data_IF_584739342439
#
_entry.id   IF_584739342439
#
_cell.length_a   1.000
_cell.length_b   1.000
_cell.length_c   1.000
_cell.angle_alpha   90.00
_cell.angle_beta   90.00
_cell.angle_gamma   90.00
#
_symmetry.space_group_name_H-M   'P 1'
#
loop_
_entity.id
_entity.type
_entity.pdbx_description
1 polymer ?
#
# COMPACT_ATOMS: atom_id res chain seq x y z
N UNK A 1 46.57 1.13 -11.51
CA UNK A 1 46.32 1.31 -9.83
C UNK A 1 44.80 1.82 -10.12
N UNK A 2 43.65 1.40 -11.64
CA UNK A 2 42.67 2.81 -12.02
C UNK A 2 41.71 1.72 -12.57
N UNK A 3 41.46 0.82 -11.93
CA UNK A 3 40.22 0.16 -12.80
C UNK A 3 39.23 -0.28 -11.54
N UNK A 4 39.35 -0.06 -10.23
CA UNK A 4 38.32 -0.22 -9.24
C UNK A 4 37.44 0.71 -9.04
N UNK A 5 37.67 2.08 -9.98
CA UNK A 5 36.54 3.60 -9.62
C UNK A 5 35.72 3.20 -10.64
N UNK A 6 35.74 2.87 -11.96
CA UNK A 6 34.47 2.34 -12.82
C UNK A 6 33.58 1.45 -11.95
N UNK A 7 33.91 0.76 -11.59
CA UNK A 7 33.16 -0.88 -11.32
C UNK A 7 32.24 0.31 -10.06
N UNK A 8 32.53 0.49 -9.08
CA UNK A 8 31.96 1.00 -7.88
C UNK A 8 31.26 2.33 -8.14
N UNK A 9 31.73 3.31 -9.43
CA UNK A 9 30.88 4.29 -9.55
C UNK A 9 29.37 3.91 -10.18
N UNK A 10 29.65 2.86 -10.88
CA UNK A 10 28.26 2.36 -11.81
C UNK A 10 27.35 1.39 -10.59
N UNK A 11 27.98 0.82 -9.86
CA UNK A 11 27.09 0.19 -8.57
C UNK A 11 26.16 1.33 -7.59
N UNK A 12 27.23 2.05 -8.01
CA UNK A 12 26.76 3.37 -6.71
C UNK A 12 24.95 4.15 -7.72
N UNK A 13 25.61 4.36 -8.56
CA UNK A 13 24.26 4.86 -9.99
C UNK A 13 22.81 3.78 -9.83
N UNK A 14 23.28 2.90 -9.82
CA UNK A 14 22.24 1.41 -9.67
C UNK A 14 21.24 1.74 -8.62
N UNK A 15 21.99 1.91 -7.54
CA UNK A 15 21.69 2.01 -6.00
C UNK A 15 20.37 3.44 -5.65
N UNK A 16 20.62 4.24 -6.50
CA UNK A 16 19.75 5.39 -6.36
C UNK A 16 18.87 5.62 -7.36
N UNK A 17 18.42 5.22 -8.39
CA UNK A 17 17.57 5.42 -9.79
C UNK A 17 16.26 4.36 -9.05
N UNK A 18 16.48 3.14 -8.33
CA UNK A 18 15.04 2.36 -8.16
C UNK A 18 14.40 3.35 -6.69
N UNK A 19 15.13 3.88 -5.29
CA UNK A 19 14.33 4.77 -4.95
C UNK A 19 13.94 6.34 -5.22
N UNK A 20 14.58 6.60 -6.11
CA UNK A 20 13.80 7.72 -6.78
C UNK A 20 13.07 7.86 -7.69
N UNK A 21 13.09 6.61 -8.73
CA UNK A 21 11.79 6.32 -9.14
C UNK A 21 10.62 5.69 -8.08
N UNK A 22 10.52 5.00 -7.20
CA UNK A 22 9.32 4.69 -6.26
C UNK A 22 9.06 6.06 -5.67
N UNK A 23 9.85 6.84 -5.14
CA UNK A 23 9.68 8.37 -4.11
C UNK A 23 8.83 8.89 -5.25
N UNK A 24 9.22 9.04 -7.53
CA UNK A 24 8.15 9.83 -8.18
C UNK A 24 7.00 9.28 -8.30
N UNK A 25 6.83 8.23 -8.45
CA UNK A 25 5.41 7.49 -8.44
C UNK A 25 4.61 7.63 -7.27
N UNK A 26 5.11 7.89 -5.48
CA UNK A 26 4.27 8.16 -4.58
C UNK A 26 4.19 9.57 -4.63
N UNK A 27 4.68 10.64 -5.14
CA UNK A 27 4.35 12.04 -5.13
C UNK A 27 3.48 12.06 -6.45
N UNK A 28 3.32 10.95 -7.52
CA UNK A 28 2.58 11.78 -8.87
C UNK A 28 1.34 11.45 -8.07
N UNK A 29 0.91 9.46 -7.30
CA UNK A 29 -0.39 9.32 -6.83
C UNK A 29 -0.26 10.37 -5.52
N UNK A 30 0.73 10.81 -5.01
CA UNK A 30 -0.09 11.69 -3.81
C UNK A 30 -0.90 13.51 -4.62
N UNK A 31 -0.34 13.61 -5.89
CA UNK A 31 -0.88 14.89 -6.50
C UNK A 31 -1.89 13.67 -7.00
N UNK A 32 -2.39 12.96 -7.75
CA UNK A 32 -3.22 12.49 -7.90
C UNK A 32 -4.72 12.48 -7.02
N UNK A 33 -4.48 11.73 -6.00
CA UNK A 33 -5.45 10.95 -4.92
C UNK A 33 -5.94 12.25 -4.25
N UNK A 34 -5.22 13.15 -3.74
CA UNK A 34 -4.95 14.13 -2.47
C UNK A 34 -5.09 15.83 -2.86
N UNK A 35 -4.60 15.98 -4.23
CA UNK A 35 -4.36 17.61 -4.62
C UNK A 35 -4.78 17.76 -5.73
N UNK A 36 -4.92 17.31 -6.79
CA UNK A 36 -5.68 17.35 -8.16
C UNK A 36 -7.11 17.07 -7.92
N UNK A 37 -7.98 18.58 -8.26
CA UNK A 37 -9.63 18.07 -7.80
C UNK A 37 -9.80 18.33 -6.73
N UNK A 38 -8.84 18.74 -5.44
CA UNK A 38 -9.45 18.38 -4.43
C UNK A 38 -9.86 20.35 -4.20
N UNK A 39 -11.37 20.45 -3.54
CA UNK A 39 -11.89 21.44 -2.70
C UNK A 39 -12.00 21.33 -1.31
N UNK A 40 -12.93 22.71 -1.00
CA UNK A 40 -13.11 22.69 0.40
C UNK A 40 -12.36 22.67 1.16
N UNK A 41 -11.94 21.72 2.56
CA UNK A 41 -10.84 21.89 3.64
C UNK A 41 -9.66 21.22 3.08
N UNK A 42 -9.98 20.29 2.01
CA UNK A 42 -9.13 19.46 1.20
C UNK A 42 -7.64 19.92 0.49
N UNK A 43 -8.11 21.29 0.24
CA UNK A 43 -6.75 22.18 -0.17
C UNK A 43 -6.09 23.05 0.25
N UNK A 44 -6.28 22.85 1.85
CA UNK A 44 -5.40 23.46 2.55
C UNK A 44 -4.57 21.85 3.47
N UNK A 45 -5.60 21.11 3.56
CA UNK A 45 -4.98 19.64 4.40
C UNK A 45 -3.90 18.93 3.81
N UNK A 46 -4.05 18.80 2.68
CA UNK A 46 -3.19 17.87 2.06
C UNK A 46 -2.02 18.07 1.33
N UNK A 47 -2.27 19.59 1.08
CA UNK A 47 -0.75 20.11 0.89
C UNK A 47 -0.25 20.27 2.05
N UNK A 48 -0.30 20.63 2.82
CA UNK A 48 0.28 20.63 4.11
C UNK A 48 0.77 19.39 4.76
N UNK A 49 -0.25 18.25 4.59
CA UNK A 49 0.25 16.51 5.08
C UNK A 49 1.57 16.36 3.70
N UNK A 50 1.67 16.68 2.87
CA UNK A 50 2.65 16.56 1.71
C UNK A 50 3.88 16.62 2.13
N UNK A 51 4.13 17.69 2.99
CA UNK A 51 5.34 18.28 3.71
C UNK A 51 6.12 17.11 4.63
N UNK A 52 5.05 16.27 5.81
CA UNK A 52 5.66 15.69 6.32
C UNK A 52 5.69 14.40 6.01
N UNK A 53 5.34 14.31 4.68
CA UNK A 53 4.96 12.76 3.97
C UNK A 53 6.63 12.69 2.89
N UNK A 54 6.63 14.10 2.16
CA UNK A 54 8.25 14.05 1.91
C UNK A 54 9.31 13.58 2.74
N UNK A 55 9.02 14.57 4.02
CA UNK A 55 9.97 14.17 5.10
C UNK A 55 10.30 13.04 5.48
N UNK A 56 9.01 12.60 5.86
CA UNK A 56 9.30 11.04 5.85
C UNK A 56 9.72 9.85 5.10
N UNK A 57 9.40 10.16 3.80
CA UNK A 57 10.08 9.60 2.12
C UNK A 57 11.69 9.92 2.27
N UNK A 58 12.02 11.41 2.73
CA UNK A 58 13.84 11.34 2.40
C UNK A 58 14.40 10.37 3.55
N UNK A 59 13.53 10.48 5.11
CA UNK A 59 14.19 9.64 6.26
C UNK A 59 14.19 7.82 6.02
N UNK A 60 13.01 7.67 5.21
CA UNK A 60 12.79 6.09 5.05
C UNK A 60 13.92 5.65 3.89
N UNK A 61 13.94 6.54 3.03
CA UNK A 61 14.85 6.40 2.06
C UNK A 61 16.07 6.39 2.14
N UNK A 62 16.82 6.97 3.37
CA UNK A 62 18.58 7.18 3.98
C UNK A 62 18.75 5.85 4.96
N UNK A 63 17.24 5.02 5.02
CA UNK A 63 17.69 3.72 5.61
C UNK A 63 17.37 2.73 4.61
N UNK A 64 17.51 3.01 3.30
CA UNK A 64 17.30 1.91 1.63
C UNK A 64 18.71 1.48 1.50
N UNK A 65 18.94 0.14 1.80
CA UNK A 65 20.00 -0.60 0.80
C UNK A 65 19.59 -1.05 -0.13
N UNK A 66 19.09 -0.40 -0.81
CA UNK A 66 18.95 -0.90 -2.55
C UNK A 66 19.72 -1.75 -2.95
N UNK A 67 19.23 -3.27 -3.06
CA UNK A 67 20.10 -4.25 -3.63
C UNK A 67 19.52 -4.96 -4.71
N UNK A 68 19.77 -4.50 -6.15
CA UNK A 68 19.05 -5.04 -7.37
C UNK A 68 19.48 -6.05 -7.35
N UNK A 69 18.77 -7.06 -7.16
CA UNK A 69 19.32 -8.64 -7.24
C UNK A 69 18.43 -8.78 -8.43
N UNK A 70 19.07 -9.62 -9.45
CA UNK A 70 18.45 -10.08 -10.74
C UNK A 70 18.65 -11.65 -10.67
N UNK A 71 19.54 -11.97 -9.67
CA UNK A 71 19.50 -13.84 -9.56
C UNK A 71 18.74 -14.82 -9.41
N UNK A 72 17.14 -14.10 -9.05
CA UNK A 72 15.70 -15.23 -9.08
C UNK A 72 14.88 -14.74 -9.69
N UNK A 73 15.02 -13.96 -10.55
CA UNK A 73 13.35 -13.52 -11.08
C UNK A 73 12.24 -14.39 -11.41
N UNK A 74 11.52 -14.47 -10.49
CA UNK A 74 10.59 -15.34 -10.61
C UNK A 74 9.14 -15.13 -10.25
N UNK A 75 8.37 -14.21 -11.17
CA UNK A 75 7.27 -13.36 -10.94
C UNK A 75 6.19 -14.35 -10.93
N UNK A 76 6.30 -15.71 -10.44
CA UNK A 76 4.32 -16.69 -11.12
C UNK A 76 3.87 -16.75 -9.79
N UNK A 77 4.69 -16.47 -8.47
CA UNK A 77 3.63 -16.43 -7.62
C UNK A 77 2.62 -15.29 -6.98
N UNK A 78 3.16 -13.86 -7.74
CA UNK A 78 2.49 -12.60 -8.00
C UNK A 78 1.71 -12.85 -8.90
N UNK A 79 2.05 -13.37 -10.10
CA UNK A 79 0.84 -13.48 -11.42
C UNK A 79 0.08 -14.62 -10.58
N UNK A 80 0.22 -15.44 -10.11
CA UNK A 80 -0.81 -16.73 -9.30
C UNK A 80 -1.74 -16.25 -8.67
N UNK A 81 -1.38 -15.41 -7.61
CA UNK A 81 -1.86 -14.36 -6.98
C UNK A 81 -3.06 -13.22 -7.66
N UNK A 82 -2.41 -12.50 -8.48
CA UNK A 82 -3.05 -11.96 -9.69
C UNK A 82 -4.24 -12.92 -9.86
N UNK A 83 -4.19 -14.12 -10.35
CA UNK A 83 -5.15 -14.81 -11.86
C UNK A 83 -6.17 -14.99 -10.34
N UNK A 84 -5.66 -15.72 -8.92
CA UNK A 84 -6.47 -16.03 -8.06
C UNK A 84 -7.59 -15.10 -7.33
N UNK A 85 -7.26 -13.79 -7.73
CA UNK A 85 -7.98 -12.75 -7.21
C UNK A 85 -8.97 -12.35 -8.41
N UNK A 86 -8.35 -12.08 -9.49
CA UNK A 86 -9.22 -12.33 -10.50
C UNK A 86 -10.33 -12.83 -10.91
N UNK A 87 -9.78 -14.23 -10.49
CA UNK A 87 -11.11 -15.47 -10.52
C UNK A 87 -11.91 -14.60 -9.66
N UNK A 88 -11.58 -15.12 -8.39
CA UNK A 88 -13.01 -14.64 -7.43
C UNK A 88 -13.08 -13.55 -7.56
N UNK A 89 -12.72 -12.47 -8.17
CA UNK A 89 -13.56 -11.24 -8.32
C UNK A 89 -14.76 -11.57 -9.61
N UNK A 90 -14.10 -12.38 -10.57
CA UNK A 90 -15.24 -12.58 -11.92
C UNK A 90 -16.34 -13.68 -11.59
N UNK A 91 -15.73 -14.75 -10.46
CA UNK A 91 -16.85 -16.06 -10.71
C UNK A 91 -17.48 -15.63 -9.68
N UNK A 92 -16.85 -15.53 -8.55
CA UNK A 92 -17.57 -15.13 -7.17
C UNK A 92 -17.95 -14.69 -6.91
N UNK A 93 -18.12 -13.30 -7.37
CA UNK A 93 -18.67 -11.69 -7.28
C UNK A 93 -18.35 -11.03 -5.65
N UNK A 94 -16.98 -11.48 -5.30
CA UNK A 94 -16.79 -10.94 -4.18
C UNK A 94 -15.89 -9.56 -4.50
N UNK A 95 -16.26 -8.82 -3.65
CA UNK A 95 -15.51 -7.72 -3.54
C UNK A 95 -14.07 -7.57 -3.74
N UNK A 96 -13.00 -6.72 -4.09
CA UNK A 96 -11.48 -6.75 -4.12
C UNK A 96 -11.14 -6.51 -2.56
N UNK A 97 -11.58 -6.23 -1.57
CA UNK A 97 -11.19 -6.37 -0.52
C UNK A 97 -10.95 -7.84 0.04
N UNK A 98 -12.36 -8.48 -0.11
CA UNK A 98 -12.10 -9.58 0.02
C UNK A 98 -11.43 -10.86 -0.32
N UNK A 99 -11.70 -10.77 -1.88
CA UNK A 99 -10.74 -11.66 -2.47
C UNK A 99 -9.46 -11.28 -2.49
N UNK A 100 -8.72 -9.76 -1.85
CA UNK A 100 -7.24 -9.62 -1.11
C UNK A 100 -7.23 -10.22 0.06
N UNK A 101 -8.18 -10.35 0.54
CA UNK A 101 -7.87 -10.90 2.19
C UNK A 101 -8.08 -12.54 1.84
N UNK A 102 -8.93 -13.23 1.11
CA UNK A 102 -8.36 -15.00 1.15
C UNK A 102 -7.10 -15.23 0.56
N UNK A 103 -6.52 -14.50 -0.50
CA UNK A 103 -4.98 -14.46 -1.15
C UNK A 103 -4.39 -14.55 -0.29
N UNK A 104 -4.47 -13.36 0.57
CA UNK A 104 -3.86 -12.77 1.90
C UNK A 104 -3.51 -13.90 2.93
N UNK A 105 -4.35 -14.81 3.32
CA UNK A 105 -4.86 -15.56 4.16
C UNK A 105 -3.86 -16.68 3.75
N UNK A 106 -4.02 -17.56 2.51
CA UNK A 106 -3.37 -18.49 1.47
C UNK A 106 -1.84 -18.10 1.60
N UNK A 107 -1.67 -17.27 1.07
CA UNK A 107 0.22 -16.32 1.42
C UNK A 107 0.40 -16.42 2.69
N UNK A 108 -0.01 -16.29 3.99
CA UNK A 108 0.28 -16.44 5.38
C UNK A 108 0.62 -17.85 5.95
N UNK A 109 -0.67 -18.21 5.53
CA UNK A 109 -1.01 -19.50 5.90
C UNK A 109 0.21 -20.71 5.16
N UNK A 110 1.03 -20.46 3.67
CA UNK A 110 1.90 -20.92 2.91
C UNK A 110 3.03 -20.71 3.31
N UNK A 111 3.19 -19.97 3.98
CA UNK A 111 5.03 -19.12 4.94
C UNK A 111 5.08 -20.17 6.07
N UNK A 112 4.10 -21.09 6.34
CA UNK A 112 4.17 -22.05 6.84
C UNK A 112 4.61 -22.84 6.44
N UNK A 113 4.97 -22.79 5.28
CA UNK A 113 5.42 -24.38 4.71
C UNK A 113 7.14 -23.67 3.81
N UNK A 114 8.16 -23.62 4.49
CA UNK A 114 9.63 -22.82 4.01
C UNK A 114 9.37 -23.53 2.49
N UNK A 115 9.34 -24.78 1.93
CA UNK A 115 9.48 -25.61 0.56
C UNK A 115 8.62 -24.84 -0.26
N UNK A 116 7.25 -24.64 -0.19
CA UNK A 116 6.10 -24.00 -0.91
C UNK A 116 6.68 -22.30 -1.16
N UNK A 117 6.27 -21.64 -0.17
CA UNK A 117 6.57 -19.93 -0.07
C UNK A 117 8.22 -19.11 0.31
N UNK A 118 8.08 -20.12 1.19
CA UNK A 118 9.19 -19.08 2.29
C UNK A 118 8.66 -17.86 2.89
N UNK A 119 9.78 -16.73 2.56
CA UNK A 119 9.68 -15.65 2.73
C UNK A 119 9.15 -14.64 1.51
N UNK A 120 8.34 -15.44 0.59
CA UNK A 120 7.59 -14.53 -0.72
C UNK A 120 6.28 -14.99 -0.49
N UNK A 121 6.10 -14.75 0.90
CA UNK A 121 4.43 -14.43 1.10
C UNK A 121 3.99 -12.56 0.72
N UNK A 122 4.96 -12.56 1.11
CA UNK A 122 4.76 -10.78 0.39
C UNK A 122 4.88 -10.69 -0.94
N UNK A 123 5.21 -11.37 -2.06
CA UNK A 123 5.15 -11.55 -3.30
C UNK A 123 3.72 -12.00 -3.71
N UNK A 124 3.36 -13.16 -3.03
CA UNK A 124 1.82 -13.56 -3.19
C UNK A 124 0.94 -12.31 -2.91
N UNK A 125 0.96 -11.85 -1.58
CA UNK A 125 0.09 -10.75 -1.13
C UNK A 125 0.07 -9.59 -2.17
N UNK A 126 1.10 -8.84 -2.64
CA UNK A 126 1.59 -8.04 -3.41
C UNK A 126 0.30 -8.47 -4.65
N UNK A 127 0.89 -9.49 -5.39
CA UNK A 127 -0.28 -10.33 -6.61
C UNK A 127 -1.41 -10.25 -6.23
N UNK A 128 -2.13 -10.13 -5.95
CA UNK A 128 -3.59 -10.09 -5.00
C UNK A 128 -3.75 -8.86 -5.41
N UNK A 129 -3.30 -7.90 -5.18
CA UNK A 129 -3.75 -6.63 -5.50
C UNK A 129 -3.53 -5.99 -6.85
N UNK A 130 -2.66 -6.82 -7.92
CA UNK A 130 -2.77 -6.76 -8.84
C UNK A 130 -4.24 -7.41 -9.47
N UNK A 131 -4.30 -8.20 -9.00
CA UNK A 131 -5.36 -8.92 -9.50
C UNK A 131 -6.81 -8.30 -9.12
N UNK A 132 -6.90 -7.30 -8.29
CA UNK A 132 -7.66 -7.21 -7.49
C UNK A 132 -7.96 -5.64 -8.04
N UNK A 133 -7.71 -5.28 -9.79
CA UNK A 133 -7.93 -3.83 -10.28
C UNK A 133 -8.90 -3.94 -10.83
N UNK A 134 -10.05 -2.71 -11.04
CA UNK A 134 -11.42 -2.82 -11.29
C UNK A 134 -11.59 -3.33 -12.87
N UNK A 135 -12.42 -3.83 -13.40
CA UNK A 135 -12.71 -3.96 -14.71
C UNK A 135 -13.11 -2.88 -15.59
N UNK A 136 -13.00 -1.65 -15.07
CA UNK A 136 -13.12 0.38 -15.38
C UNK A 136 -12.02 0.19 -15.82
N UNK A 137 -10.54 -0.07 -15.09
CA UNK A 137 -9.39 0.27 -15.43
C UNK A 137 -8.71 -1.02 -16.41
N UNK A 138 -8.61 -2.14 -16.30
CA UNK A 138 -8.72 -3.12 -17.04
C UNK A 138 -9.99 -4.16 -17.41
N UNK A 139 -9.89 -3.75 -19.21
CA UNK A 139 -11.33 -4.36 -19.62
C UNK A 139 -10.73 -6.33 -19.89
N UNK A 140 -9.20 -6.94 -19.86
CA UNK A 140 -8.89 -8.07 -20.27
C UNK A 140 -8.46 -8.45 -18.83
N UNK A 141 -8.47 -9.83 -18.88
CA UNK A 141 -7.81 -10.21 -18.37
C UNK A 141 -6.17 -10.29 -18.26
N UNK A 142 -5.37 -9.85 -19.37
CA UNK A 142 -4.04 -10.70 -20.00
C UNK A 142 -3.23 -9.00 -19.33
N UNK A 143 -3.98 -7.62 -19.05
CA UNK A 143 -3.54 -6.59 -18.58
C UNK A 143 -3.37 -7.19 -17.16
N UNK A 144 -4.41 -7.34 -16.04
CA UNK A 144 -4.38 -7.62 -15.01
C UNK A 144 -3.18 -8.51 -14.51
N UNK A 145 -2.76 -10.07 -15.64
CA UNK A 145 -2.00 -10.84 -15.35
C UNK A 145 -0.81 -10.08 -15.31
N UNK A 146 -0.25 -9.51 -16.57
CA UNK A 146 0.48 -8.74 -16.72
C UNK A 146 1.03 -7.84 -15.68
N UNK A 147 0.13 -6.92 -14.78
CA UNK A 147 0.67 -6.18 -13.75
C UNK A 147 0.66 -7.02 -12.57
N UNK A 148 0.16 -8.23 -12.60
CA UNK A 148 0.55 -9.13 -11.35
C UNK A 148 2.15 -9.77 -11.66
N UNK A 149 2.29 -10.06 -13.06
CA UNK A 149 3.69 -10.45 -13.52
C UNK A 149 4.87 -9.34 -13.23
N UNK A 150 4.85 -8.20 -13.27
CA UNK A 150 5.42 -6.88 -13.25
C UNK A 150 5.20 -6.49 -11.10
N UNK A 151 4.47 -6.36 -10.96
CA UNK A 151 4.01 -6.48 -9.74
C UNK A 151 5.36 -7.65 -9.14
N UNK A 152 5.32 -8.76 -9.04
CA UNK A 152 6.24 -10.18 -8.73
C UNK A 152 7.74 -9.31 -8.76
N UNK A 153 7.81 -8.59 -10.11
CA UNK A 153 8.85 -8.24 -10.62
C UNK A 153 9.52 -6.81 -10.02
N UNK A 154 9.00 -6.15 -9.70
CA UNK A 154 9.20 -5.18 -8.98
C UNK A 154 9.64 -5.19 -7.20
N UNK A 155 9.00 -6.18 -6.57
CA UNK A 155 8.66 -6.96 -5.90
C UNK A 155 10.42 -7.41 -5.51
N UNK A 156 10.84 -7.85 -6.08
CA UNK A 156 11.87 -8.56 -5.93
C UNK A 156 13.39 -7.47 -6.35
N UNK A 157 12.93 -6.75 -7.34
CA UNK A 157 13.94 -5.34 -7.55
C UNK A 157 13.66 -4.71 -6.49
N UNK A 158 12.69 -4.36 -5.65
CA UNK A 158 12.38 -3.31 -4.67
C UNK A 158 12.85 -3.58 -3.41
N UNK A 159 13.28 -5.00 -3.26
CA UNK A 159 13.13 -5.69 -1.47
C UNK A 159 13.98 -4.79 -0.68
N UNK A 160 14.88 -3.69 -1.18
CA UNK A 160 15.37 -2.97 -0.25
C UNK A 160 15.24 -1.36 -0.43
N UNK A 161 14.10 -1.58 -0.86
CA UNK A 161 13.37 -0.17 -1.09
C UNK A 161 12.45 -0.03 0.22
N UNK A 162 12.51 1.48 1.04
CA UNK A 162 11.55 1.40 1.74
C UNK A 162 11.48 0.10 3.13
N UNK A 163 12.25 -0.12 3.25
CA UNK A 163 12.22 -1.71 3.95
C UNK A 163 11.44 -1.52 4.86
N UNK A 164 10.31 -2.41 5.58
CA UNK A 164 9.62 -2.34 6.76
C UNK A 164 8.89 -1.11 7.04
N UNK A 165 8.12 -0.64 6.04
CA UNK A 165 7.17 0.41 5.84
C UNK A 165 5.97 -0.20 5.61
N UNK A 166 4.99 0.11 5.99
CA UNK A 166 3.61 -0.49 6.28
C UNK A 166 2.80 0.05 4.85
N UNK A 167 2.25 -0.83 4.17
CA UNK A 167 1.75 -0.28 2.67
C UNK A 167 2.47 -0.39 1.70
N UNK A 168 4.17 -0.32 1.49
CA UNK A 168 4.66 -1.12 0.79
C UNK A 168 4.42 -1.92 -0.53
N UNK A 169 3.80 -3.06 -0.15
CA UNK A 169 3.31 -4.30 -1.09
C UNK A 169 2.56 -3.50 -1.87
N UNK A 170 1.41 -2.84 -1.38
CA UNK A 170 0.57 -1.96 -2.37
C UNK A 170 1.28 -1.23 -2.96
N UNK A 171 2.14 -0.29 -2.32
CA UNK A 171 2.47 0.34 -3.24
C UNK A 171 3.65 -0.10 -4.47
N UNK A 172 3.99 -1.15 -4.20
CA UNK A 172 5.15 -1.90 -5.04
C UNK A 172 3.83 -2.49 -6.33
N UNK A 173 2.58 -3.24 -6.05
CA UNK A 173 1.64 -3.81 -6.88
C UNK A 173 0.93 -2.29 -7.58
N UNK A 174 0.72 -1.11 -6.84
CA UNK A 174 0.13 0.33 -8.08
C UNK A 174 1.51 0.64 -8.79
N UNK A 175 2.94 0.72 -8.17
CA UNK A 175 3.48 0.67 -9.44
C UNK A 175 3.83 0.05 -10.59
N UNK A 176 3.59 -1.20 -10.67
CA UNK A 176 2.97 -2.38 -11.87
C UNK A 176 2.31 -1.49 -11.87
N UNK A 177 0.78 -1.40 -11.53
CA UNK A 177 -0.41 -1.97 -12.13
C UNK A 177 -0.39 -0.19 -13.40
N UNK A 178 0.28 0.67 -12.06
CA UNK A 178 0.21 2.36 -13.32
C UNK A 178 1.25 1.99 -14.80
N UNK A 179 1.83 1.54 -14.44
CA UNK A 179 2.98 1.30 -15.48
C UNK A 179 2.25 0.72 -16.70
N UNK A 180 1.62 -0.70 -16.51
CA UNK A 180 0.84 -1.20 -17.13
C UNK A 180 -0.31 -0.61 -17.81
N UNK A 181 -0.98 0.56 -17.06
CA UNK A 181 -2.24 1.31 -17.64
C UNK A 181 -1.49 1.82 -18.69
N UNK A 182 -0.40 3.07 -17.99
CA UNK A 182 -0.14 3.80 -19.20
C UNK A 182 0.14 3.01 -20.68
N UNK A 183 0.83 1.83 -20.65
CA UNK A 183 0.77 0.86 -21.87
C UNK A 183 -0.30 0.54 -22.24
N UNK A 184 -1.39 0.64 -21.90
CA UNK A 184 -2.63 -0.07 -22.22
C UNK A 184 -3.27 1.47 -22.82
N UNK A 185 -3.48 2.54 -21.99
CA UNK A 185 -3.43 3.58 -22.63
C UNK A 185 -2.77 4.22 -23.61
N UNK A 186 -1.77 4.20 -23.88
CA UNK A 186 -0.67 4.60 -25.20
C UNK A 186 -1.22 3.61 -26.24
N UNK A 187 -1.34 2.53 -26.02
CA UNK A 187 -2.48 1.73 -27.09
C UNK A 187 -4.11 1.44 -27.44
N UNK A 188 -4.33 2.69 -27.25
CA UNK A 188 -5.89 3.45 -27.54
C UNK A 188 -6.58 2.83 -26.29
N UNK A 189 -6.71 2.27 -24.69
CA UNK A 189 -7.53 2.02 -24.05
C UNK A 189 -7.81 3.24 -22.74
N UNK A 190 -9.10 3.83 -22.60
CA UNK A 190 -9.52 5.25 -21.87
C UNK A 190 -10.54 4.36 -20.99
N UNK A 191 -10.06 3.54 -20.13
CA UNK A 191 -11.31 3.34 -19.20
C UNK A 191 -11.81 4.64 -17.91
N UNK A 192 -13.17 4.59 -17.61
CA UNK A 192 -13.75 5.83 -17.41
C UNK A 192 -13.71 6.01 -15.89
N UNK A 193 -13.01 5.74 -15.12
CA UNK A 193 -12.48 5.40 -13.69
C UNK A 193 -13.24 5.29 -12.90
N UNK A 194 -13.42 5.48 -11.75
CA UNK A 194 -14.10 4.81 -10.72
C UNK A 194 -14.93 6.33 -10.15
N UNK A 195 -16.23 6.08 -9.86
CA UNK A 195 -16.97 7.80 -9.41
C UNK A 195 -16.74 8.15 -7.75
N UNK A 196 -16.33 9.07 -7.26
CA UNK A 196 -16.07 8.94 -6.07
C UNK A 196 -17.75 8.65 -5.16
N UNK A 197 -17.53 7.57 -4.55
CA UNK A 197 -18.57 7.94 -2.81
C UNK A 197 -19.08 9.06 -2.47
N UNK A 198 -20.07 8.95 -2.11
CA UNK A 198 -20.85 10.16 -1.03
C UNK A 198 -20.95 9.54 0.44
N UNK A 199 -19.67 10.08 1.35
CA UNK A 199 -19.90 9.69 2.33
C UNK A 199 -20.75 10.59 3.04
N UNK A 200 -21.07 10.22 4.25
CA UNK A 200 -21.73 10.87 5.41
C UNK A 200 -20.79 10.99 7.01
N UNK A 201 -21.59 11.74 7.51
CA UNK A 201 -20.56 12.02 8.92
C UNK A 201 -20.24 10.88 9.84
N UNK A 202 -21.33 9.76 9.55
CA UNK A 202 -20.96 8.83 10.47
C UNK A 202 -19.99 7.52 10.26
N UNK A 203 -20.08 7.63 9.02
CA UNK A 203 -19.30 6.71 7.72
C UNK A 203 -17.56 7.53 7.98
N UNK A 204 -17.73 8.33 7.89
CA UNK A 204 -16.44 9.50 7.89
C UNK A 204 -15.58 8.93 9.26
N UNK A 205 -16.45 8.41 10.58
CA UNK A 205 -15.78 8.36 11.84
C UNK A 205 -15.53 6.91 12.00
N UNK A 206 -16.55 6.22 11.33
CA UNK A 206 -16.04 4.94 11.40
C UNK A 206 -15.29 4.04 10.12
N UNK A 207 -14.72 4.74 9.37
CA UNK A 207 -13.47 4.70 8.31
C UNK A 207 -12.52 5.15 8.92
N UNK A 208 -12.14 6.20 10.40
CA UNK A 208 -11.51 6.51 10.60
C UNK A 208 -11.17 5.31 11.59
N UNK A 209 -12.51 5.05 12.57
CA UNK A 209 -11.98 3.97 13.33
C UNK A 209 -11.26 2.79 13.23
N UNK A 210 -11.97 2.24 12.07
CA UNK A 210 -11.76 1.16 11.35
C UNK A 210 -9.95 1.08 10.92
N UNK A 211 -9.66 2.43 10.78
CA UNK A 211 -8.24 1.83 10.29
C UNK A 211 -7.46 2.14 11.24
N UNK A 212 -7.65 2.67 12.18
CA UNK A 212 -7.31 2.94 13.51
C UNK A 212 -6.77 1.83 14.51
N UNK A 213 -8.00 1.27 14.47
CA UNK A 213 -7.94 -0.11 14.81
C UNK A 213 -7.48 -1.06 14.40
N UNK A 214 -7.71 -1.36 12.62
CA UNK A 214 -6.77 -2.09 11.66
C UNK A 214 -5.38 -2.02 12.16
N UNK A 215 -4.80 -1.14 12.22
CA UNK A 215 -3.54 -0.72 12.09
C UNK A 215 -3.01 -1.25 13.49
N UNK A 216 -3.76 -0.96 14.89
CA UNK A 216 -3.42 -1.79 16.22
C UNK A 216 -3.12 -2.89 16.31
N UNK A 217 -4.39 -3.20 15.68
CA UNK A 217 -4.85 -4.81 15.72
C UNK A 217 -3.56 -5.94 15.11
N UNK A 218 -3.33 -5.35 13.69
CA UNK A 218 -2.80 -6.04 13.46
C UNK A 218 -0.74 -6.21 13.32
N UNK A 219 -1.03 -4.88 13.85
CA UNK A 219 0.51 -4.85 14.71
C UNK A 219 1.00 -5.99 15.75
N UNK A 220 -0.88 -5.54 16.47
CA UNK A 220 -0.51 -6.35 17.92
C UNK A 220 -0.50 -7.91 17.54
N UNK A 221 -1.58 -8.38 16.91
CA UNK A 221 -1.34 -9.83 15.84
C UNK A 221 -0.13 -10.27 15.51
N UNK A 222 0.58 -9.54 14.65
CA UNK A 222 2.10 -9.41 14.35
C UNK A 222 3.09 -9.59 15.15
N UNK A 223 3.04 -8.54 16.59
CA UNK A 223 3.86 -8.32 17.08
C UNK A 223 3.89 -9.83 18.16
N UNK A 224 2.37 -9.99 19.30
CA UNK A 224 2.11 -10.99 20.17
C UNK A 224 2.29 -12.22 19.42
N UNK A 225 1.81 -12.50 18.37
CA UNK A 225 1.76 -13.90 17.92
C UNK A 225 2.34 -14.70 17.12
N UNK A 226 2.22 -15.80 17.11
CA UNK A 226 2.65 -16.73 15.46
C UNK A 226 2.22 -16.21 14.29
N UNK A 227 1.17 -14.94 14.29
CA UNK A 227 1.22 -14.81 12.92
C UNK A 227 2.37 -14.21 11.93
N UNK A 228 2.56 -14.42 10.70
CA UNK A 228 3.70 -13.73 10.23
C UNK A 228 2.29 -12.04 9.66
N UNK A 229 3.39 -11.03 9.65
CA UNK A 229 2.60 -9.81 9.24
C UNK A 229 1.87 -9.66 7.56
N UNK A 230 1.55 -10.57 7.29
CA UNK A 230 0.45 -10.92 5.84
C UNK A 230 -0.84 -11.40 6.14
N UNK A 231 -0.60 -12.76 7.13
CA UNK A 231 -1.65 -13.04 7.72
C UNK A 231 -2.11 -12.69 9.06
N UNK A 232 -1.86 -11.73 9.69
CA UNK A 232 -2.05 -10.75 11.19
C UNK A 232 -2.94 -9.56 10.24
N UNK A 233 -2.48 -9.35 9.10
CA UNK A 233 -3.38 -8.16 8.19
C UNK A 233 -4.56 -8.60 7.69
N UNK A 234 -4.25 -10.26 6.58
CA UNK A 234 -5.54 -10.97 5.91
C UNK A 234 -6.74 -11.29 6.75
N UNK A 235 -5.93 -11.97 7.73
CA UNK A 235 -7.05 -13.20 8.68
C UNK A 235 -8.22 -12.13 9.37
N UNK A 236 -7.96 -10.89 9.63
CA UNK A 236 -9.04 -9.93 10.51
C UNK A 236 -9.52 -8.92 9.06
N UNK A 237 -9.02 -8.83 8.06
CA UNK A 237 -9.77 -8.00 6.87
C UNK A 237 -10.70 -9.13 6.59
N UNK A 238 -10.28 -10.68 6.27
CA UNK A 238 -11.71 -11.50 5.81
C UNK A 238 -12.91 -11.30 6.47
N UNK A 239 -12.71 -11.53 7.86
CA UNK A 239 -13.57 -11.38 9.15
C UNK A 239 -14.09 -10.28 9.08
N UNK A 240 -13.38 -8.44 9.10
CA UNK A 240 -14.41 -7.50 9.13
C UNK A 240 -14.97 -7.13 7.84
N UNK A 241 -14.19 -8.00 6.62
CA UNK A 241 -15.21 -7.59 5.05
C UNK A 241 -16.23 -7.84 5.47
N UNK A 242 -16.85 -9.75 5.84
CA UNK A 242 -17.56 -10.24 5.89
C UNK A 242 -18.92 -9.81 6.74
N UNK A 243 -18.58 -9.28 8.05
CA UNK A 243 -19.12 -8.42 8.77
C UNK A 243 -19.89 -7.18 8.16
N UNK A 244 -19.07 -6.42 7.57
CA UNK A 244 -19.24 -4.89 6.82
C UNK A 244 -20.43 -5.56 5.88
N UNK A 245 -20.12 -5.98 4.93
CA UNK A 245 -21.06 -6.56 3.94
C UNK A 245 -22.36 -6.85 4.21
N UNK A 246 -22.37 -7.43 5.41
CA UNK A 246 -23.95 -7.80 5.89
C UNK A 246 -24.46 -6.57 6.49
N UNK A 247 -23.46 -5.66 7.32
CA UNK A 247 -24.30 -4.28 7.47
C UNK A 247 -24.79 -3.20 5.66
N UNK A 248 -24.03 -3.56 4.87
CA UNK A 248 -24.46 -2.59 3.47
C UNK A 248 -26.29 -2.73 3.31
N UNK A 249 -26.79 -1.86 3.47
CA UNK A 249 -27.85 -0.98 3.36
C UNK A 249 -29.35 -1.65 4.65
N UNK A 250 -28.88 -2.61 5.59
CA UNK A 250 -29.80 -2.42 6.81
C UNK A 250 -29.71 -1.26 7.29
N UNK A 251 -28.41 -0.69 7.79
CA UNK A 251 -28.16 0.08 8.78
C UNK A 251 -27.79 1.65 8.32
N UNK A 252 -28.05 1.80 6.73
CA UNK A 252 -27.53 2.65 5.65
C UNK A 252 -25.89 2.79 5.85
N UNK A 253 -24.95 2.13 6.31
CA UNK A 253 -23.29 2.12 6.70
C UNK A 253 -23.07 1.92 5.38
N UNK A 254 -22.14 2.65 4.96
CA UNK A 254 -21.50 2.06 3.08
C UNK A 254 -20.19 1.07 3.58
N UNK A 255 -20.46 -0.59 3.81
CA UNK A 255 -19.70 -0.96 4.58
C UNK A 255 -18.80 -1.45 3.68
N UNK A 256 -18.49 -1.03 1.77
CA UNK A 256 -17.39 -1.53 1.77
C UNK A 256 -16.85 -0.12 2.13
N UNK A 257 -16.97 0.83 2.61
CA UNK A 257 -15.75 1.92 2.35
C UNK A 257 -15.03 1.10 4.18
N UNK A 258 -15.96 1.26 4.68
CA UNK A 258 -15.64 0.84 5.98
C UNK A 258 -13.84 -0.44 5.85
N UNK A 259 -14.92 -1.74 5.05
CA UNK A 259 -13.94 -2.90 4.90
C UNK A 259 -12.69 -2.64 3.95
N UNK A 260 -12.88 -1.47 2.79
CA UNK A 260 -11.56 -0.81 2.49
C UNK A 260 -10.67 0.12 3.32
N UNK A 261 -11.14 0.88 4.47
CA UNK A 261 -10.61 1.50 5.28
C UNK A 261 -9.48 0.88 6.29
N UNK A 262 -10.28 -0.44 6.56
CA UNK A 262 -9.73 -1.88 7.57
C UNK A 262 -8.58 -1.81 7.11
N UNK A 263 -8.54 -2.60 5.49
CA UNK A 263 -7.40 -3.00 4.69
C UNK A 263 -6.52 -1.98 4.70
N UNK A 264 -7.00 -1.25 4.60
CA UNK A 264 -5.91 0.06 4.05
C UNK A 264 -5.02 0.14 6.15
N UNK A 265 -5.82 0.48 6.68
CA UNK A 265 -5.30 0.65 8.28
C UNK A 265 -4.27 -0.51 8.20
N UNK A 266 -4.80 -1.99 7.79
CA UNK A 266 -3.94 -3.23 8.46
C UNK A 266 -2.99 -3.39 7.99
N UNK A 267 -2.61 -2.19 6.88
CA UNK A 267 -1.25 -2.32 5.94
C UNK A 267 -0.12 -1.57 6.72
N UNK A 268 -0.73 -0.44 7.57
CA UNK A 268 0.01 0.56 8.47
C UNK A 268 0.44 -0.42 9.75
N UNK A 269 -0.55 -1.31 9.94
CA UNK A 269 0.19 -2.55 11.19
C UNK A 269 1.26 -3.39 10.69
N UNK A 270 1.08 -3.20 9.15
CA UNK A 270 2.82 -4.77 9.07
C UNK A 270 3.70 -3.30 9.26
N UNK A 271 4.07 -2.62 9.57
CA UNK A 271 5.12 -1.63 9.38
C UNK A 271 5.74 -2.42 10.64
N UNK A 272 7.10 -2.62 10.70
CA UNK A 272 7.85 -3.32 11.60
C UNK A 272 8.77 -2.47 12.39
N UNK A 273 8.86 -3.34 13.94
CA UNK A 273 9.40 -2.84 15.03
C UNK A 273 10.90 -1.78 15.15
N UNK A 274 11.11 -2.21 13.98
CA UNK A 274 12.12 -0.76 14.07
C UNK A 274 11.59 0.48 13.85
N UNK A 275 10.44 0.92 13.67
CA UNK A 275 9.99 2.30 13.49
C UNK A 275 8.51 2.40 14.84
N UNK A 276 8.37 1.14 15.06
CA UNK A 276 7.20 1.17 15.75
C UNK A 276 7.93 1.80 17.64
N UNK A 277 9.11 1.75 17.61
CA UNK A 277 10.08 2.20 18.80
C UNK A 277 9.30 3.55 19.13
N UNK A 278 9.42 4.42 17.77
CA UNK A 278 8.22 5.72 17.99
C UNK A 278 7.47 5.56 18.73
N UNK A 279 6.82 5.57 19.83
CA UNK A 279 5.51 5.69 20.16
C UNK A 279 5.02 7.17 19.49
N UNK A 280 3.84 6.51 19.42
CA UNK A 280 2.54 7.46 18.56
C UNK A 280 2.33 7.14 16.82
N UNK A 281 3.37 6.30 16.45
CA UNK A 281 3.45 5.88 15.02
C UNK A 281 2.63 5.33 14.34
N UNK A 282 2.09 4.64 15.35
CA UNK A 282 1.25 3.71 14.72
C UNK A 282 -0.12 4.23 14.70
N UNK A 283 -0.51 4.89 15.91
CA UNK A 283 -1.94 5.46 15.96
C UNK A 283 -2.24 6.81 15.37
N UNK A 284 -0.88 7.55 15.19
CA UNK A 284 -0.72 8.51 13.88
C UNK A 284 -1.11 8.26 12.67
N UNK A 285 -0.14 7.10 12.16
CA UNK A 285 -0.40 6.61 10.57
C UNK A 285 -1.64 5.92 10.70
N UNK A 286 -2.15 4.99 11.72
CA UNK A 286 -4.08 4.36 11.55
C UNK A 286 -4.96 5.95 11.31
N UNK A 287 -4.76 6.88 11.80
CA UNK A 287 -5.50 8.33 11.94
C UNK A 287 -5.54 9.04 10.92
N UNK A 288 -4.18 8.87 10.32
CA UNK A 288 -4.16 9.93 9.10
C UNK A 288 -4.72 8.87 7.73
N UNK A 289 -4.54 7.51 8.11
CA UNK A 289 -4.96 6.16 7.18
C UNK A 289 -6.40 6.56 7.28
N UNK A 290 -7.31 7.02 7.97
CA UNK A 290 -8.77 7.25 7.95
C UNK A 290 -8.86 8.81 7.02
N UNK A 291 -8.09 9.37 7.60
CA UNK A 291 -8.57 10.91 6.53
C UNK A 291 -8.33 10.54 5.44
N UNK A 292 -7.06 10.12 4.80
CA UNK A 292 -6.71 9.85 3.36
C UNK A 292 -7.87 9.14 3.11
N UNK A 293 -8.09 8.21 3.86
CA UNK A 293 -9.36 7.28 2.70
C UNK A 293 -10.72 8.23 2.57
N UNK A 294 -10.92 9.36 3.59
CA UNK A 294 -12.44 9.96 3.79
C UNK A 294 -11.48 11.37 2.07
N UNK A 295 -10.73 11.09 2.37
CA UNK A 295 -9.81 12.33 1.21
C UNK A 295 -9.68 11.91 0.21
N UNK A 296 -10.01 10.42 -0.26
CA UNK A 296 -9.21 10.15 -1.69
C UNK A 296 -10.65 10.48 -2.68
N UNK A 297 -9.70 10.81 -3.38
CA UNK A 297 -10.53 11.36 -4.87
C UNK A 297 -9.65 11.08 -6.15
N UNK A 298 -9.54 9.72 -6.45
CA UNK A 298 -8.01 9.46 -7.57
C UNK A 298 -8.78 10.01 -8.45
N UNK A 299 -8.51 10.18 -9.76
CA UNK A 299 -8.56 10.10 -11.24
C UNK A 299 -7.89 8.91 -11.95
N UNK A 300 -6.77 8.09 -11.03
CA UNK A 300 -5.87 6.83 -11.35
C UNK A 300 -7.50 5.54 -9.76
N UNK A 301 -8.55 6.24 -9.54
CA UNK A 301 -9.20 4.88 -9.03
C UNK A 301 -9.24 3.88 -9.86
N UNK A 302 -9.18 2.65 -8.76
CA UNK A 302 -9.07 1.41 -9.14
C UNK A 302 -8.41 0.72 -9.69
N UNK A 303 -7.15 1.29 -9.94
CA UNK A 303 -5.84 0.66 -9.63
C UNK A 303 -5.57 0.11 -8.74
N UNK A 304 -5.37 -1.32 -9.02
CA UNK A 304 -4.92 -2.43 -7.55
C UNK A 304 -3.52 -1.65 -6.94
N UNK A 305 -3.75 -1.93 -5.98
CA UNK A 305 -2.52 -1.43 -4.87
C UNK A 305 -2.35 0.36 -4.10
N UNK A 306 -3.61 0.93 -4.23
CA UNK A 306 -4.17 1.94 -3.96
C UNK A 306 -4.22 2.13 -2.81
N UNK A 307 -4.75 1.70 -1.99
CA UNK A 307 -4.81 1.37 -1.05
C UNK A 307 -3.58 1.34 -0.02
N UNK A 308 -2.60 0.15 -0.50
CA UNK A 308 -1.62 -0.07 -0.06
C UNK A 308 -0.60 1.29 -0.11
N UNK A 309 -0.98 1.66 -1.06
CA UNK A 309 0.01 3.15 -1.51
C UNK A 309 -0.22 4.59 -0.30
N UNK A 310 -1.85 4.80 0.01
CA UNK A 310 -2.37 5.37 0.68
C UNK A 310 -1.73 4.92 2.35
N UNK A 311 -2.06 3.97 2.72
CA UNK A 311 -1.25 3.82 3.78
C UNK A 311 0.24 3.79 4.24
N UNK A 312 1.22 3.53 3.00
CA UNK A 312 2.17 3.82 2.78
C UNK A 312 2.33 5.29 2.80
N UNK A 313 1.99 6.14 2.18
CA UNK A 313 2.28 7.89 2.80
C UNK A 313 1.30 8.06 3.79
N UNK A 314 0.98 7.26 4.65
CA UNK A 314 -0.15 7.69 5.91
C UNK A 314 1.30 7.63 6.98
N UNK A 315 2.28 6.23 6.77
CA UNK A 315 3.25 5.82 7.96
C UNK A 315 4.41 7.15 7.82
N UNK A 316 4.78 7.24 6.21
CA UNK A 316 5.81 8.60 5.64
C UNK A 316 5.42 9.84 6.22
N UNK A 317 4.33 10.43 6.18
CA UNK A 317 3.81 11.48 6.77
C UNK A 317 3.89 11.49 8.33
N UNK A 318 3.54 10.24 9.36
CA UNK A 318 3.59 10.09 10.52
C UNK A 318 5.26 10.38 11.04
N UNK A 319 5.86 9.50 10.20
CA UNK A 319 7.17 9.59 10.48
C UNK A 319 7.81 10.76 9.72
N UNK A 320 7.65 11.66 9.02
CA UNK A 320 8.08 13.32 9.19
C UNK A 320 7.26 14.27 10.19
N UNK A 321 6.76 13.74 10.93
CA UNK A 321 5.84 14.73 11.40
C UNK A 321 6.47 14.23 12.74
N UNK A 322 6.55 13.14 13.60
CA UNK A 322 6.93 12.75 15.03
C UNK A 322 8.34 13.33 14.61
N UNK A 323 9.34 12.93 13.68
CA UNK A 323 10.46 13.82 13.82
C UNK A 323 10.88 15.06 13.95
N UNK A 324 10.06 16.09 13.10
CA UNK A 324 9.58 17.46 13.51
C UNK A 324 9.42 17.62 14.68
N UNK A 325 8.63 17.01 15.41
CA UNK A 325 7.91 17.34 16.76
C UNK A 325 9.32 16.73 17.70
N UNK A 326 9.70 16.00 17.40
CA UNK A 326 11.29 15.84 18.40
C UNK A 326 12.39 16.76 17.84
N UNK A 327 12.60 17.13 17.00
CA UNK A 327 13.44 18.41 16.97
C UNK A 327 12.78 19.30 17.74
N UNK A 328 11.45 20.07 17.69
CA UNK A 328 11.16 21.41 18.29
C UNK A 328 11.15 21.17 19.70
N UNK A 329 11.21 19.77 20.40
CA UNK A 329 11.54 19.67 21.71
C UNK A 329 12.96 19.53 22.18
N UNK A 330 13.60 19.43 21.09
CA UNK A 330 15.27 19.12 21.46
C UNK A 330 15.99 20.43 20.95
N UNK A 331 15.40 21.35 20.98
CA UNK A 331 15.70 22.90 20.53
C UNK A 331 16.00 23.98 22.27
N UNK A 332 17.00 24.26 22.85
CA UNK A 332 17.12 24.49 23.94
C UNK A 332 16.07 26.23 23.33
N UNK A 333 15.23 26.42 24.82
CA UNK A 333 14.36 27.52 24.66
C UNK A 333 15.17 28.93 24.82
N UNK A 334 14.95 29.64 24.31
CA UNK A 334 15.67 31.08 24.48
C UNK A 334 15.64 31.63 26.06
N UNK A 335 16.58 31.51 26.60
CA UNK A 335 16.96 32.66 27.88
C UNK A 335 16.22 34.04 27.92
#
# INVERSE_FOLDING_TARGET
>A
MTVVTQASRARTWRIAVAPAGFAALLCIFYADAFVLGATGWKVVVFPALAIPALVGLVIAARTCRAQLSFDSLDPSLSLAAAAASLVLLRTADLTPVLAIGIVGVVAGLAQLHPRVVGDRSGCLYAGSFAGACSPLVFPGAGWVLAAGALTGLLWMLLKGVLPVIGGRLGATAFCAVFLVWIVATAGGWDGPGVSPTQLDGLDRALIIAAALVAALLTHGLAAAGPMNPVLASALPTVVVTLLAVTLDGPAGIEGAAIASAWLTGSFVGMTGREWTVRRGLLPLAGLLTGLYVIGFEPELGGLGGDLGTTACIAVLASLGLLEHLRRLRATPRPS
#
